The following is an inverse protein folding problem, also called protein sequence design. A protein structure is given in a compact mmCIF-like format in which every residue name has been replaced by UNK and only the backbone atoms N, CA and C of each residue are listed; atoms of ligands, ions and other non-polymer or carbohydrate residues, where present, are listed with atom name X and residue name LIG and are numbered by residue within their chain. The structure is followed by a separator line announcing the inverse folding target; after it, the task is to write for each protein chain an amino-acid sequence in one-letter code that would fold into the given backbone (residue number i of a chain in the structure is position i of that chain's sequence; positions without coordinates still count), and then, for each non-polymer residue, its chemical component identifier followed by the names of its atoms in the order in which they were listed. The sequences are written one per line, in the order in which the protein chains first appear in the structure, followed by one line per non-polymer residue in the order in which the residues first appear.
data_IF_193740648818
#
_entry.id   IF_193740648818
#
_cell.length_a   1.000
_cell.length_b   1.000
_cell.length_c   1.000
_cell.angle_alpha   90.00
_cell.angle_beta   90.00
_cell.angle_gamma   90.00
#
_symmetry.space_group_name_H-M   'P 1'
#
loop_
_entity.id
_entity.type
_entity.pdbx_description
1 polymer ?
#
# COMPACT_ATOMS: atom_id res chain seq x y z
N UNK A 1 -57.78 -74.51 -15.46
CA UNK A 1 -56.55 -74.47 -16.04
C UNK A 1 -56.18 -72.94 -15.28
N UNK A 2 -56.71 -72.47 -13.91
CA UNK A 2 -56.23 -71.48 -13.91
C UNK A 2 -55.72 -70.84 -12.31
N UNK A 3 -55.36 -71.97 -11.80
CA UNK A 3 -54.91 -71.52 -10.34
C UNK A 3 -53.23 -71.69 -10.62
N UNK A 4 -52.44 -71.61 -11.36
CA UNK A 4 -51.22 -71.59 -11.84
C UNK A 4 -50.68 -70.67 -11.98
N UNK A 5 -51.40 -69.68 -12.51
CA UNK A 5 -50.86 -68.58 -13.36
C UNK A 5 -50.42 -66.89 -11.94
N UNK A 6 -51.53 -67.09 -10.50
CA UNK A 6 -51.60 -65.83 -10.05
C UNK A 6 -50.46 -66.49 -8.75
N UNK A 7 -49.90 -67.40 -8.28
CA UNK A 7 -48.98 -67.96 -7.49
C UNK A 7 -47.88 -67.54 -8.19
N UNK A 8 -47.13 -67.40 -9.32
CA UNK A 8 -45.64 -67.07 -10.30
C UNK A 8 -45.54 -65.18 -9.73
N UNK A 9 -47.20 -64.68 -10.26
CA UNK A 9 -46.77 -63.05 -10.09
C UNK A 9 -46.69 -62.34 -8.63
N UNK A 10 -47.08 -63.05 -7.40
CA UNK A 10 -46.67 -62.70 -6.31
C UNK A 10 -45.40 -62.69 -6.01
N UNK A 11 -44.85 -64.45 -6.45
CA UNK A 11 -43.42 -64.31 -6.07
C UNK A 11 -42.06 -63.41 -6.56
N UNK A 12 -42.43 -63.27 -8.19
CA UNK A 12 -42.04 -62.19 -9.03
C UNK A 12 -41.88 -60.97 -8.16
N UNK A 13 -42.71 -60.40 -7.89
CA UNK A 13 -43.03 -59.00 -7.13
C UNK A 13 -41.98 -59.01 -5.80
N UNK A 14 -42.40 -59.87 -4.77
CA UNK A 14 -41.53 -59.97 -3.68
C UNK A 14 -39.98 -60.03 -3.99
N UNK A 15 -39.33 -61.05 -5.19
CA UNK A 15 -38.58 -61.03 -5.41
C UNK A 15 -37.51 -59.63 -5.87
N UNK A 16 -38.24 -59.27 -6.79
CA UNK A 16 -38.00 -57.54 -7.14
C UNK A 16 -37.96 -56.35 -6.36
N UNK A 17 -38.78 -56.72 -5.18
CA UNK A 17 -38.84 -56.17 -3.93
C UNK A 17 -37.76 -55.96 -3.08
N UNK A 18 -37.12 -57.23 -2.94
CA UNK A 18 -36.21 -57.62 -1.90
C UNK A 18 -34.56 -57.44 -2.62
N UNK A 19 -34.62 -57.65 -4.32
CA UNK A 19 -33.67 -57.22 -5.03
C UNK A 19 -33.35 -56.06 -4.81
N UNK A 20 -34.26 -54.79 -5.00
CA UNK A 20 -34.04 -53.61 -4.79
C UNK A 20 -33.61 -52.82 -3.10
N UNK A 21 -34.30 -53.77 -2.53
CA UNK A 21 -34.12 -53.65 -1.02
C UNK A 21 -32.22 -54.16 -0.98
N UNK A 22 -31.66 -55.06 -1.41
CA UNK A 22 -30.52 -55.60 -1.72
C UNK A 22 -29.76 -54.42 -1.84
N UNK A 23 -30.02 -54.18 -3.95
CA UNK A 23 -29.45 -52.90 -4.42
C UNK A 23 -29.05 -51.62 -3.63
N UNK A 24 -30.01 -51.38 -2.70
CA UNK A 24 -29.87 -49.91 -1.36
C UNK A 24 -28.81 -50.14 -0.73
N UNK A 25 -28.96 -51.29 0.01
CA UNK A 25 -28.07 -51.90 0.90
C UNK A 25 -26.48 -51.82 0.77
N UNK A 26 -26.51 -52.57 -0.29
CA UNK A 26 -25.01 -52.61 -1.19
C UNK A 26 -24.60 -50.84 -1.60
N UNK A 27 -25.64 -50.08 -2.20
CA UNK A 27 -25.03 -48.91 -2.47
C UNK A 27 -24.52 -48.09 -1.18
N UNK A 28 -25.40 -48.04 0.09
CA UNK A 28 -24.67 -47.72 1.31
C UNK A 28 -23.65 -47.86 1.71
N UNK A 29 -23.23 -49.39 1.75
CA UNK A 29 -22.22 -50.20 2.37
C UNK A 29 -21.01 -49.53 0.96
N UNK A 30 -21.03 -49.23 0.04
CA UNK A 30 -20.01 -48.78 -0.91
C UNK A 30 -19.81 -47.16 -0.61
N UNK A 31 -20.96 -46.50 -0.24
CA UNK A 31 -20.53 -45.20 0.18
C UNK A 31 -19.64 -45.03 1.54
N UNK A 32 -20.06 -45.98 2.76
CA UNK A 32 -19.11 -45.85 3.59
C UNK A 32 -17.88 -46.09 3.94
N UNK A 33 -17.68 -47.30 3.23
CA UNK A 33 -16.43 -47.67 2.51
C UNK A 33 -15.25 -46.26 1.65
N UNK A 34 -16.23 -45.76 0.72
CA UNK A 34 -15.25 -44.62 -0.50
C UNK A 34 -15.10 -43.26 0.79
N UNK A 35 -16.24 -43.07 1.90
CA UNK A 35 -15.95 -42.13 3.09
C UNK A 35 -14.66 -42.94 4.17
N UNK A 36 -14.83 -43.70 4.18
CA UNK A 36 -13.54 -44.76 5.12
C UNK A 36 -11.84 -44.20 4.66
N UNK A 37 -12.15 -44.70 2.93
CA UNK A 37 -11.06 -44.75 2.21
C UNK A 37 -10.57 -43.20 1.97
N UNK A 38 -11.41 -42.14 2.04
CA UNK A 38 -11.41 -40.86 1.80
C UNK A 38 -10.62 -40.38 3.47
N UNK A 39 -11.22 -40.61 4.37
CA UNK A 39 -11.09 -40.47 5.48
C UNK A 39 -9.03 -40.98 5.70
N UNK A 40 -9.21 -42.22 5.41
CA UNK A 40 -7.57 -42.88 5.40
C UNK A 40 -6.83 -42.26 4.36
N UNK A 41 -7.16 -41.43 2.87
CA UNK A 41 -6.14 -41.01 2.43
C UNK A 41 -5.86 -39.59 2.65
N UNK A 42 -6.65 -38.88 3.52
CA UNK A 42 -6.62 -37.68 3.79
C UNK A 42 -5.87 -37.76 5.51
N UNK A 43 -5.98 -39.30 6.38
CA UNK A 43 -4.95 -39.38 6.84
C UNK A 43 -3.50 -39.66 7.23
N UNK A 44 -3.01 -39.61 5.50
CA UNK A 44 -1.69 -39.95 5.19
C UNK A 44 -1.14 -38.75 3.98
N UNK A 45 -0.79 -38.15 4.78
CA UNK A 45 0.17 -36.26 4.40
C UNK A 45 0.31 -35.56 5.83
N UNK A 46 0.92 -35.78 7.00
CA UNK A 46 1.32 -34.61 7.25
C UNK A 46 2.95 -35.42 7.79
N UNK A 47 3.95 -34.55 6.95
CA UNK A 47 5.39 -34.88 7.69
C UNK A 47 5.51 -34.27 9.39
N UNK A 48 5.86 -34.98 10.01
CA UNK A 48 6.06 -34.45 11.31
C UNK A 48 7.55 -33.65 11.35
N UNK A 49 7.38 -32.46 11.25
CA UNK A 49 8.52 -31.72 11.38
C UNK A 49 8.18 -30.63 12.96
N UNK A 50 9.29 -30.70 13.68
CA UNK A 50 9.59 -30.34 14.97
C UNK A 50 9.82 -28.80 14.49
N UNK A 51 9.62 -27.61 15.23
CA UNK A 51 10.04 -26.02 16.12
C UNK A 51 10.76 -25.60 15.00
N UNK A 52 10.78 -24.30 14.48
CA UNK A 52 10.87 -22.87 15.38
C UNK A 52 10.28 -21.71 14.63
N UNK A 53 9.41 -21.31 15.84
CA UNK A 53 8.62 -20.08 15.30
C UNK A 53 9.49 -18.95 14.65
N UNK A 54 9.33 -18.41 12.86
CA UNK A 54 9.92 -17.34 12.09
C UNK A 54 8.95 -17.26 11.66
N UNK A 55 8.17 -15.90 11.82
CA UNK A 55 7.23 -14.84 11.23
C UNK A 55 7.65 -15.24 9.41
N UNK A 56 6.88 -15.05 9.16
CA UNK A 56 6.50 -15.42 7.66
C UNK A 56 7.18 -13.94 7.00
N UNK A 57 8.44 -13.79 6.73
CA UNK A 57 9.06 -12.65 5.76
C UNK A 57 8.28 -12.62 4.61
N UNK A 58 7.88 -11.57 4.28
CA UNK A 58 7.26 -11.15 3.23
C UNK A 58 8.39 -11.14 1.65
N UNK A 59 7.83 -11.73 0.61
CA UNK A 59 9.46 -12.19 0.29
C UNK A 59 9.68 -11.32 -1.46
N UNK A 60 10.00 -9.85 -0.37
CA UNK A 60 9.96 -8.45 -1.12
C UNK A 60 12.06 -8.70 -0.67
N UNK A 61 12.98 -9.38 -1.10
CA UNK A 61 14.41 -9.51 -1.11
C UNK A 61 14.88 -7.96 -1.18
N UNK A 62 14.99 -6.94 -0.60
CA UNK A 62 16.05 -5.83 -0.50
C UNK A 62 16.37 -5.46 -2.22
N UNK A 63 15.76 -4.84 -2.66
CA UNK A 63 16.15 -4.45 -3.67
C UNK A 63 16.66 -3.08 -3.09
N UNK A 64 18.14 -2.66 -3.34
CA UNK A 64 18.90 -1.82 -3.32
C UNK A 64 18.20 -0.09 -3.73
N UNK A 65 18.00 0.57 -2.60
CA UNK A 65 17.37 1.70 -2.68
C UNK A 65 15.80 1.86 -2.68
N UNK A 66 15.20 0.80 -2.37
CA UNK A 66 13.81 0.58 -1.82
C UNK A 66 13.44 0.02 -1.14
N UNK A 67 12.37 0.53 0.06
CA UNK A 67 12.21 0.13 1.09
C UNK A 67 10.55 -0.32 1.05
N UNK A 68 10.21 -1.56 1.90
CA UNK A 68 8.43 -1.80 1.94
C UNK A 68 7.64 -0.43 2.03
N UNK A 69 6.63 -0.31 1.69
CA UNK A 69 5.73 0.70 2.42
C UNK A 69 4.97 0.44 4.10
N UNK A 70 5.00 -1.06 4.06
CA UNK A 70 4.42 -1.53 4.80
C UNK A 70 5.58 -1.37 6.31
N UNK A 71 6.20 -0.95 6.04
CA UNK A 71 7.67 -1.09 6.95
C UNK A 71 7.83 0.04 7.71
N UNK A 72 7.31 0.98 6.60
CA UNK A 72 7.59 2.52 6.71
C UNK A 72 6.67 3.04 7.39
N UNK A 73 5.54 2.75 7.09
CA UNK A 73 3.82 2.58 7.74
C UNK A 73 3.98 2.35 9.49
N UNK A 74 4.57 1.02 9.47
CA UNK A 74 4.51 0.98 10.62
C UNK A 74 5.36 1.74 11.72
N UNK A 75 6.63 1.83 11.31
CA UNK A 75 7.20 2.42 11.92
C UNK A 75 6.88 3.97 12.22
N UNK A 76 6.79 4.80 11.58
CA UNK A 76 5.87 6.27 11.09
C UNK A 76 4.87 5.92 12.63
N UNK A 77 3.93 4.85 13.08
CA UNK A 77 2.96 4.80 13.36
C UNK A 77 3.44 4.57 14.95
N UNK A 78 4.34 3.77 14.78
CA UNK A 78 5.14 2.99 16.23
C UNK A 78 5.22 4.77 16.80
N UNK A 79 6.14 5.38 15.81
CA UNK A 79 6.73 6.28 16.65
C UNK A 79 5.90 7.59 16.96
N UNK A 80 5.03 7.99 16.35
CA UNK A 80 3.57 9.24 16.45
C UNK A 80 2.88 8.52 17.83
N UNK A 81 2.94 7.12 18.20
CA UNK A 81 2.40 6.83 19.69
C UNK A 81 3.36 7.40 20.63
N UNK A 82 4.90 7.27 20.26
CA UNK A 82 5.76 7.59 21.45
C UNK A 82 6.45 6.18 21.79
N UNK A 83 6.18 5.27 20.76
CA UNK A 83 6.96 4.14 20.90
C UNK A 83 7.91 3.98 20.40
N UNK A 84 9.27 3.50 20.56
CA UNK A 84 10.80 2.88 20.22
C UNK A 84 9.92 2.01 18.96
N UNK A 85 9.82 2.93 17.53
CA UNK A 85 9.91 1.78 16.51
C UNK A 85 10.87 0.64 16.10
N UNK A 86 10.26 -0.52 15.51
CA UNK A 86 11.18 -1.61 15.60
C UNK A 86 11.77 -0.93 13.65
N UNK A 87 13.66 -1.97 13.90
CA UNK A 87 13.95 -1.38 12.29
C UNK A 87 15.05 0.04 13.27
N UNK A 88 14.79 0.20 14.11
CA UNK A 88 15.93 1.01 14.92
C UNK A 88 17.29 0.29 14.72
N UNK A 89 18.67 0.40 13.69
CA UNK A 89 19.46 -0.77 13.89
C UNK A 89 20.67 0.14 13.83
N UNK A 90 20.53 1.21 13.86
CA UNK A 90 21.98 2.32 13.84
C UNK A 90 21.84 2.43 12.61
N UNK A 91 20.88 2.14 11.50
CA UNK A 91 21.46 2.66 10.14
C UNK A 91 20.34 3.98 10.05
N UNK A 92 21.25 5.28 9.41
CA UNK A 92 20.56 6.23 8.82
C UNK A 92 20.07 6.46 7.33
N UNK A 93 19.18 6.29 7.55
CA UNK A 93 18.10 6.27 6.29
C UNK A 93 17.03 7.61 6.01
N UNK A 94 17.50 7.96 4.68
CA UNK A 94 16.22 9.29 4.71
C UNK A 94 15.31 8.42 3.39
N UNK A 95 13.77 9.19 3.51
CA UNK A 95 12.91 9.21 2.20
C UNK A 95 12.67 10.42 1.71
N UNK A 96 12.89 11.26 1.03
CA UNK A 96 12.60 11.98 0.43
C UNK A 96 11.21 11.99 -0.33
N UNK A 97 10.74 13.29 -0.05
CA UNK A 97 9.37 12.79 -0.80
C UNK A 97 8.51 14.18 -0.91
N UNK A 98 7.73 14.31 -1.75
CA UNK A 98 7.38 15.32 -2.33
C UNK A 98 5.50 15.04 -3.16
N UNK A 99 4.82 16.22 -2.13
CA UNK A 99 3.48 16.16 -2.53
C UNK A 99 3.02 17.33 -3.40
N UNK A 100 1.64 16.62 -3.95
CA UNK A 100 0.73 17.54 -4.96
C UNK A 100 1.32 17.82 -6.00
N UNK A 101 2.38 17.28 -6.29
CA UNK A 101 3.08 17.50 -7.44
C UNK A 101 2.17 15.99 -9.01
N UNK A 102 2.39 16.42 -10.48
CA UNK A 102 3.71 16.86 -11.02
C UNK A 102 3.08 18.28 -11.16
N UNK A 103 4.19 20.01 -10.87
CA UNK A 103 3.67 21.01 -11.34
C UNK A 103 4.59 20.70 -13.05
N UNK A 104 4.45 22.08 -14.14
CA UNK A 104 5.11 21.96 -14.96
C UNK A 104 6.72 22.90 -14.87
N UNK A 105 6.38 23.39 -13.92
CA UNK A 105 7.59 24.37 -13.44
C UNK A 105 8.61 24.06 -11.95
N UNK A 106 7.94 22.82 -11.06
CA UNK A 106 8.97 22.93 -9.60
C UNK A 106 9.57 21.61 -9.97
N UNK A 107 8.60 20.34 -10.39
CA UNK A 107 9.08 19.08 -10.70
C UNK A 107 10.05 18.97 -11.41
N UNK A 108 10.09 19.19 -12.87
CA UNK A 108 11.58 19.51 -13.33
C UNK A 108 12.70 19.71 -12.43
N UNK A 109 12.50 20.72 -11.84
CA UNK A 109 13.63 21.39 -11.25
C UNK A 109 14.08 20.55 -10.01
N UNK A 110 13.38 19.88 -9.56
CA UNK A 110 13.06 18.83 -8.44
C UNK A 110 14.03 18.19 -9.26
N UNK A 111 13.48 16.88 -10.42
CA UNK A 111 14.24 15.66 -11.07
C UNK A 111 15.53 16.60 -10.88
N UNK A 112 15.87 17.81 -12.15
CA UNK A 112 17.35 18.11 -12.39
C UNK A 112 18.42 17.60 -11.09
N UNK A 113 17.48 18.23 -9.70
CA UNK A 113 18.58 18.53 -8.64
C UNK A 113 18.61 17.00 -8.24
N UNK A 114 18.07 16.00 -8.02
CA UNK A 114 17.43 14.99 -7.59
C UNK A 114 19.17 14.09 -8.75
N UNK A 115 18.86 14.07 -9.65
CA UNK A 115 19.47 13.69 -11.27
C UNK A 115 21.02 14.25 -10.58
N UNK A 116 21.67 15.22 -10.43
CA UNK A 116 22.77 15.83 -10.45
C UNK A 116 23.19 15.08 -8.93
N UNK A 117 22.15 15.24 -8.09
CA UNK A 117 22.98 14.91 -6.66
C UNK A 117 22.89 13.10 -6.44
N UNK A 118 22.55 12.41 -7.76
CA UNK A 118 22.49 10.96 -7.98
C UNK A 118 21.38 9.93 -6.84
N UNK A 119 20.58 11.14 -6.30
CA UNK A 119 19.63 10.51 -5.11
C UNK A 119 18.08 9.95 -5.58
N UNK A 120 17.44 8.94 -5.34
CA UNK A 120 16.10 8.80 -5.26
C UNK A 120 14.84 9.17 -4.63
N UNK A 121 13.97 9.52 -4.81
CA UNK A 121 12.75 9.82 -3.96
C UNK A 121 11.69 9.59 -4.12
N UNK A 122 10.52 9.80 -3.44
CA UNK A 122 8.87 9.23 -3.78
C UNK A 122 8.24 10.57 -3.99
N UNK A 123 7.83 10.21 -5.00
CA UNK A 123 6.79 11.34 -5.26
C UNK A 123 4.91 11.00 -5.41
N UNK A 124 4.61 11.96 -4.26
CA UNK A 124 2.79 11.59 -3.82
C UNK A 124 1.82 12.56 -4.92
N UNK A 125 1.59 12.21 -6.01
CA UNK A 125 0.64 12.84 -7.40
C UNK A 125 -0.51 12.96 -6.80
N UNK A 126 -1.38 14.02 -7.17
CA UNK A 126 -1.98 13.77 -7.42
C UNK A 126 -3.22 13.43 -8.39
N UNK A 127 -4.00 12.91 -8.70
CA UNK A 127 -4.13 12.23 -10.09
C UNK A 127 -4.99 13.53 -11.14
N UNK A 128 -5.25 14.69 -10.50
CA UNK A 128 -6.30 15.45 -11.86
C UNK A 128 -4.71 16.37 -12.16
N UNK A 129 -3.58 16.81 -11.74
CA UNK A 129 -2.21 17.21 -11.85
C UNK A 129 -1.74 16.22 -13.03
N UNK A 130 -1.75 15.04 -12.71
CA UNK A 130 -0.97 13.79 -13.77
C UNK A 130 -1.88 13.98 -14.93
N UNK A 131 -2.68 14.18 -14.85
CA UNK A 131 -3.79 14.09 -16.48
C UNK A 131 -4.15 15.24 -16.65
N UNK A 132 -3.58 16.34 -16.45
CA UNK A 132 -3.99 17.78 -16.28
C UNK A 132 -3.50 18.23 -17.87
N UNK A 133 -2.34 17.90 -18.62
CA UNK A 133 -2.32 18.43 -19.67
C UNK A 133 -0.76 17.44 -20.22
N UNK A 134 -0.22 17.45 -21.27
CA UNK A 134 0.59 16.38 -21.80
C UNK A 134 2.17 16.38 -21.28
N UNK A 135 2.43 17.85 -21.34
CA UNK A 135 3.45 18.42 -19.92
C UNK A 135 3.78 17.26 -19.06
N UNK A 136 2.30 17.33 -18.36
CA UNK A 136 2.46 16.68 -16.83
C UNK A 136 2.67 15.21 -16.47
N UNK A 137 2.27 14.43 -17.89
CA UNK A 137 1.96 13.10 -18.07
C UNK A 137 3.33 12.76 -18.83
N UNK A 138 4.46 13.31 -19.17
CA UNK A 138 5.73 13.35 -19.64
C UNK A 138 6.61 13.83 -18.36
N UNK A 139 6.34 14.21 -17.27
CA UNK A 139 6.94 14.66 -16.26
C UNK A 139 6.84 13.71 -15.30
N UNK A 140 5.26 12.95 -15.27
CA UNK A 140 5.34 11.49 -14.53
C UNK A 140 5.90 10.38 -14.69
N UNK A 141 6.15 10.36 -16.59
CA UNK A 141 6.75 9.39 -17.23
C UNK A 141 8.36 9.38 -16.71
N UNK A 142 8.77 10.96 -16.59
CA UNK A 142 10.23 11.00 -16.24
C UNK A 142 10.53 10.41 -14.96
N UNK A 143 9.68 10.74 -14.03
CA UNK A 143 9.88 10.52 -12.30
C UNK A 143 9.61 9.10 -12.64
N UNK A 144 9.44 8.49 -12.95
CA UNK A 144 9.74 6.56 -12.90
C UNK A 144 10.45 6.47 -13.93
N UNK A 145 10.78 6.96 -15.02
CA UNK A 145 12.36 6.43 -15.55
C UNK A 145 13.30 7.09 -15.12
N UNK A 146 13.67 7.78 -14.38
CA UNK A 146 14.66 8.40 -13.54
C UNK A 146 14.92 7.11 -12.11
N UNK A 147 13.72 6.35 -11.77
CA UNK A 147 13.93 5.83 -10.99
C UNK A 147 13.36 6.17 -9.59
N UNK A 148 12.70 7.16 -9.60
CA UNK A 148 11.91 7.32 -8.52
C UNK A 148 10.35 6.65 -8.11
N UNK A 149 10.01 6.24 -7.16
CA UNK A 149 8.75 5.89 -6.84
C UNK A 149 7.80 6.75 -6.41
N UNK A 150 6.29 6.60 -7.40
CA UNK A 150 5.12 7.35 -7.41
C UNK A 150 4.38 6.77 -6.19
N UNK A 151 4.01 7.47 -5.42
CA UNK A 151 2.56 7.53 -4.68
C UNK A 151 1.72 7.94 -4.49
N UNK A 152 0.15 7.67 -4.24
CA UNK A 152 -0.73 8.25 -4.63
C UNK A 152 -1.60 9.41 -3.71
N UNK A 153 -1.64 10.45 -4.22
CA UNK A 153 -2.02 11.62 -3.16
C UNK A 153 -3.90 11.73 -3.08
N UNK A 154 -4.64 10.90 -3.91
CA UNK A 154 -5.78 10.90 -4.25
C UNK A 154 -6.08 11.55 -5.29
N UNK A 155 -7.01 11.69 -6.22
CA UNK A 155 -7.59 12.06 -7.89
C UNK A 155 -7.33 13.50 -7.44
N UNK A 156 -8.28 14.40 -6.54
CA UNK A 156 -9.08 15.52 -6.08
C UNK A 156 -7.92 16.33 -5.55
N UNK A 157 -7.86 15.83 -4.35
CA UNK A 157 -7.25 16.75 -3.38
C UNK A 157 -8.15 18.31 -2.54
N UNK A 158 -9.07 17.56 -2.87
CA UNK A 158 -10.12 17.92 -2.70
C UNK A 158 -10.68 18.02 -0.66
N UNK A 159 -10.50 18.86 0.36
CA UNK A 159 -10.50 18.13 1.81
C UNK A 159 -12.27 18.22 1.89
N UNK A 160 -12.80 19.24 1.24
CA UNK A 160 -14.27 19.55 1.17
C UNK A 160 -15.02 18.39 0.38
N UNK A 161 -14.87 17.40 -0.33
CA UNK A 161 -15.00 16.33 -0.87
C UNK A 161 -14.59 15.01 -0.23
N UNK A 162 -13.54 15.06 0.26
CA UNK A 162 -13.06 13.69 1.18
C UNK A 162 -13.47 13.59 2.09
N UNK A 163 -13.67 14.61 3.03
CA UNK A 163 -13.71 15.01 4.41
C UNK A 163 -14.78 15.97 4.31
N UNK A 164 -16.36 15.76 4.15
CA UNK A 164 -17.40 15.87 4.23
C UNK A 164 -17.51 16.49 5.84
N UNK A 165 -18.19 17.85 5.64
CA UNK A 165 -18.11 18.16 7.63
C UNK A 165 -16.93 17.95 8.35
N UNK A 166 -15.84 17.82 7.46
CA UNK A 166 -14.58 17.83 8.51
C UNK A 166 -14.93 16.25 9.19
N UNK A 167 -15.60 15.38 8.47
CA UNK A 167 -15.57 13.46 8.76
C UNK A 167 -14.72 13.05 7.77
N UNK A 168 -13.95 11.74 7.96
CA UNK A 168 -13.67 10.62 6.86
C UNK A 168 -14.90 10.08 6.47
N UNK A 169 -15.25 10.02 5.20
CA UNK A 169 -15.58 9.27 4.15
C UNK A 169 -15.09 8.30 3.09
N UNK A 170 -14.73 7.10 4.06
CA UNK A 170 -13.92 5.83 3.18
C UNK A 170 -14.21 5.55 1.75
N UNK A 171 -15.64 5.78 1.54
CA UNK A 171 -16.65 5.23 0.41
C UNK A 171 -15.91 6.37 -0.64
N UNK A 172 -15.90 7.33 -0.26
CA UNK A 172 -15.49 8.89 -1.73
C UNK A 172 -14.17 8.74 -1.49
N UNK A 173 -12.82 8.19 -0.12
CA UNK A 173 -11.62 8.52 -0.41
C UNK A 173 -11.21 7.29 -1.09
N UNK A 174 -11.63 5.86 -1.10
CA UNK A 174 -11.15 5.02 -1.55
C UNK A 174 -11.56 5.36 -3.36
N UNK A 175 -12.95 5.89 -3.84
CA UNK A 175 -13.00 6.17 -4.70
C UNK A 175 -11.83 7.06 -6.04
N UNK A 176 -11.26 7.66 -4.40
CA UNK A 176 -10.66 8.91 -5.06
C UNK A 176 -9.00 8.65 -5.77
N UNK A 177 -8.43 7.26 -4.66
CA UNK A 177 -7.20 6.83 -4.78
C UNK A 177 -7.54 5.73 -6.03
N UNK A 178 -8.75 5.24 -6.11
CA UNK A 178 -8.79 4.26 -7.47
C UNK A 178 -8.73 5.45 -8.90
N UNK A 179 -9.13 6.40 -8.62
CA UNK A 179 -9.21 7.01 -9.90
C UNK A 179 -7.59 7.52 -10.26
N UNK A 180 -7.39 8.09 -9.20
CA UNK A 180 -5.57 8.10 -9.39
C UNK A 180 -4.94 6.73 -9.79
N UNK A 181 -4.85 5.87 -9.04
CA UNK A 181 -4.39 4.45 -9.89
C UNK A 181 -4.75 4.16 -11.32
N UNK A 182 -5.78 4.62 -11.50
CA UNK A 182 -6.52 4.38 -12.97
C UNK A 182 -5.75 5.07 -13.92
N UNK A 183 -5.93 6.62 -13.79
CA UNK A 183 -4.80 7.67 -14.19
C UNK A 183 -3.02 7.33 -14.65
N UNK A 184 -2.77 6.79 -13.28
CA UNK A 184 -1.38 6.12 -13.71
C UNK A 184 -0.98 4.99 -14.69
N UNK A 185 -2.26 4.50 -14.51
CA UNK A 185 -2.05 2.63 -15.24
C UNK A 185 -2.53 3.42 -16.79
N UNK A 186 -3.16 4.65 -17.09
CA UNK A 186 -3.19 4.92 -18.43
C UNK A 186 -2.31 5.78 -18.73
N UNK A 187 -1.11 6.45 -17.87
CA UNK A 187 -0.22 6.64 -18.41
C UNK A 187 1.52 6.73 -18.16
N UNK A 188 1.29 5.31 -17.67
CA UNK A 188 2.83 4.44 -17.13
C UNK A 188 2.22 3.40 -17.64
N UNK A 189 1.36 2.96 -18.09
CA UNK A 189 1.35 1.25 -18.88
C UNK A 189 0.17 0.54 -17.53
N UNK A 190 -0.44 -0.70 -18.08
CA UNK A 190 -1.36 -1.00 -17.30
C UNK A 190 -0.77 -1.94 -16.28
N UNK A 191 0.28 -2.56 -15.88
CA UNK A 191 1.25 -3.01 -15.49
C UNK A 191 1.65 -2.16 -14.00
N UNK A 192 1.28 -0.80 -14.30
CA UNK A 192 2.01 0.10 -13.15
C UNK A 192 0.91 0.11 -11.76
N UNK A 193 1.73 0.14 -10.87
CA UNK A 193 1.05 -0.18 -9.27
C UNK A 193 1.65 0.47 -8.53
N UNK A 194 1.21 0.80 -7.47
CA UNK A 194 1.49 1.77 -6.11
C UNK A 194 0.43 1.13 -5.32
N UNK A 195 1.34 0.90 -3.74
CA UNK A 195 1.06 0.62 -2.51
C UNK A 195 1.03 1.52 -1.47
N UNK A 196 1.46 2.72 -2.22
CA UNK A 196 1.98 3.65 -1.05
C UNK A 196 1.29 4.81 -1.26
N UNK A 197 0.36 5.45 -0.32
CA UNK A 197 -0.81 6.47 -0.27
C UNK A 197 -0.70 7.72 0.73
N UNK A 198 -0.62 8.30 0.50
CA UNK A 198 -0.52 9.97 1.64
C UNK A 198 -1.78 10.51 1.59
N UNK A 199 -1.94 10.97 2.86
CA UNK A 199 -3.74 11.74 2.71
C UNK A 199 -3.11 13.55 2.47
N UNK A 200 -4.27 14.08 1.76
CA UNK A 200 -3.91 15.36 1.96
C UNK A 200 -4.76 15.56 3.43
N UNK A 201 -3.26 16.10 3.85
CA UNK A 201 -3.17 16.49 5.05
C UNK A 201 -2.56 16.02 6.31
N UNK A 202 -2.31 14.80 5.71
CA UNK A 202 -1.50 13.35 6.51
C UNK A 202 -2.94 12.99 7.64
N UNK A 203 -2.30 11.84 7.58
CA UNK A 203 -3.32 11.02 8.56
C UNK A 203 -4.01 11.21 10.33
N UNK A 204 -2.15 11.60 10.60
CA UNK A 204 -2.82 12.17 11.87
C UNK A 204 -3.52 13.36 12.14
N UNK A 205 -3.62 13.89 11.18
CA UNK A 205 -4.65 15.40 11.41
C UNK A 205 -6.07 14.48 11.54
N UNK A 206 -6.44 13.27 10.62
CA UNK A 206 -8.12 12.93 10.83
C UNK A 206 -8.13 12.16 11.89
N UNK A 207 -6.96 11.59 12.10
CA UNK A 207 -6.88 10.30 13.75
C UNK A 207 -6.99 11.12 14.23
N UNK A 208 -6.86 12.37 14.67
CA UNK A 208 -7.22 13.74 15.91
C UNK A 208 -8.68 13.71 15.81
N UNK A 209 -9.05 14.30 14.15
CA UNK A 209 -10.39 14.81 14.44
C UNK A 209 -11.88 14.15 14.09
N UNK A 210 -11.53 12.44 13.35
CA UNK A 210 -12.44 11.47 13.59
C UNK A 210 -12.28 10.18 13.31
N UNK A 211 -11.34 10.14 14.17
CA UNK A 211 -11.08 8.08 14.91
C UNK A 211 -11.63 7.26 14.35
N UNK A 212 -12.78 6.63 14.87
CA UNK A 212 -14.11 5.91 14.21
C UNK A 212 -13.86 6.21 12.31
N UNK A 213 -14.06 7.33 11.85
CA UNK A 213 -14.09 7.66 10.20
C UNK A 213 -12.69 6.72 9.53
N UNK A 214 -11.77 7.00 10.65
CA UNK A 214 -10.08 6.89 10.01
C UNK A 214 -10.16 5.20 10.48
N UNK A 215 -10.69 4.60 11.32
CA UNK A 215 -10.81 3.14 11.38
C UNK A 215 -11.59 2.14 10.42
N UNK A 216 -12.25 3.06 9.81
CA UNK A 216 -12.90 2.53 8.39
C UNK A 216 -12.12 2.29 7.54
N UNK A 217 -11.58 3.93 7.40
CA UNK A 217 -10.80 3.90 6.22
C UNK A 217 -9.87 2.74 6.14
N UNK A 218 -8.42 2.97 7.28
CA UNK A 218 -7.79 2.00 7.63
C UNK A 218 -7.83 0.39 7.15
N UNK A 219 -8.98 0.37 7.24
CA UNK A 219 -9.59 -1.51 7.68
C UNK A 219 -9.90 -1.18 5.58
N UNK A 220 -9.91 -0.50 4.72
CA UNK A 220 -10.59 -0.63 3.43
C UNK A 220 -8.91 -0.39 2.46
N UNK A 221 -8.21 0.26 3.21
CA UNK A 221 -6.42 0.31 2.86
C UNK A 221 -6.08 -1.23 3.07
N UNK A 222 -6.32 -1.52 4.40
CA UNK A 222 -5.41 -2.60 4.52
C UNK A 222 -5.91 -4.01 3.87
N UNK A 223 -7.59 -3.99 3.62
CA UNK A 223 -7.86 -4.58 2.43
C UNK A 223 -7.59 -5.31 1.10
N UNK A 224 -6.49 -4.25 0.38
CA UNK A 224 -6.15 -3.69 -0.58
C UNK A 224 -4.91 -4.04 -0.79
N UNK A 225 -4.14 -3.87 0.73
CA UNK A 225 -2.55 -3.52 0.61
C UNK A 225 -2.05 -2.13 0.77
N UNK A 226 -3.07 -1.41 0.64
CA UNK A 226 -2.43 0.18 0.48
C UNK A 226 -1.93 0.31 1.93
N UNK A 227 -1.01 1.50 2.22
CA UNK A 227 -0.16 1.49 3.51
C UNK A 227 0.00 3.45 3.46
N UNK A 228 -0.42 3.97 4.25
CA UNK A 228 -0.32 5.45 4.30
C UNK A 228 0.92 5.84 5.12
N UNK A 229 1.45 6.69 4.34
CA UNK A 229 2.97 7.24 4.75
C UNK A 229 2.52 8.50 5.12
N UNK A 230 2.74 8.92 6.35
CA UNK A 230 2.68 10.65 6.79
C UNK A 230 4.16 10.88 7.00
N UNK A 231 4.81 11.67 7.21
CA UNK A 231 6.04 12.46 7.70
C UNK A 231 6.70 12.58 9.24
N UNK A 232 7.81 12.42 9.72
CA UNK A 232 8.21 12.90 10.51
C UNK A 232 9.55 13.82 10.34
N UNK A 233 10.02 14.23 9.47
CA UNK A 233 10.53 15.85 9.22
C UNK A 233 10.09 16.61 8.17
N UNK A 234 9.93 17.57 8.93
CA UNK A 234 9.28 19.05 7.91
C UNK A 234 10.13 20.10 7.72
N UNK A 235 10.40 20.94 6.54
CA UNK A 235 11.02 21.88 5.90
C UNK A 235 10.20 23.22 6.81
N UNK A 236 9.08 22.76 6.67
CA UNK A 236 7.97 24.30 6.55
C UNK A 236 7.59 24.87 5.72
N UNK A 237 7.43 23.99 3.76
CA UNK A 237 7.53 24.53 3.29
C UNK A 237 5.69 25.09 2.85
N UNK A 238 4.96 24.42 3.50
CA UNK A 238 3.53 24.26 3.53
C UNK A 238 3.07 24.84 4.79
N UNK A 239 4.06 25.09 5.60
CA UNK A 239 3.67 26.13 7.09
C UNK A 239 3.43 27.43 7.28
N UNK A 240 2.88 27.95 7.72
CA UNK A 240 2.47 29.29 8.32
C UNK A 240 3.27 30.59 7.09
N UNK A 241 4.27 31.38 7.45
CA UNK A 241 4.44 32.43 6.56
C UNK A 241 4.97 31.76 5.26
N UNK A 242 5.35 32.55 4.07
CA UNK A 242 6.23 31.73 3.29
C UNK A 242 7.27 31.68 3.11
N UNK A 243 8.48 30.86 3.38
CA UNK A 243 10.09 31.06 3.74
C UNK A 243 10.58 31.01 2.06
N UNK A 244 11.86 31.38 2.31
CA UNK A 244 12.64 31.47 0.96
C UNK A 244 13.97 29.99 1.82
N UNK A 245 14.72 29.53 0.42
CA UNK A 245 15.55 28.06 0.67
C UNK A 245 15.73 28.07 1.51
N UNK A 246 17.11 29.58 2.12
CA UNK A 246 17.73 29.23 3.44
C UNK A 246 16.79 28.90 4.64
N UNK A 247 15.58 29.92 4.77
CA UNK A 247 14.80 29.20 6.10
C UNK A 247 14.42 28.06 5.93
N UNK A 248 14.11 27.57 4.71
CA UNK A 248 13.42 26.44 4.43
C UNK A 248 14.85 24.82 4.92
N UNK A 249 16.25 25.21 4.55
CA UNK A 249 17.04 24.72 5.27
C UNK A 249 17.22 24.69 6.76
N UNK A 250 17.18 25.61 6.85
CA UNK A 250 17.16 26.19 8.94
C UNK A 250 16.35 25.46 9.47
N UNK A 251 14.95 25.32 9.13
CA UNK A 251 13.69 24.75 9.43
C UNK A 251 14.17 23.04 9.25
N UNK A 252 14.54 22.83 8.03
CA UNK A 252 14.57 21.45 8.11
C UNK A 252 15.41 20.69 9.01
N UNK A 253 17.01 21.25 8.90
CA UNK A 253 17.79 21.10 10.04
C UNK A 253 17.50 20.84 10.72
N UNK A 254 16.57 21.91 11.97
CA UNK A 254 16.06 21.97 13.19
C UNK A 254 15.08 20.95 13.42
N UNK A 255 14.34 20.09 12.28
CA UNK A 255 13.68 19.75 12.55
C UNK A 255 13.39 17.86 12.48
N UNK A 256 15.34 17.81 11.21
CA UNK A 256 15.91 16.45 11.71
C UNK A 256 16.31 15.48 12.85
N UNK A 257 16.62 16.40 13.45
CA UNK A 257 17.31 15.89 14.68
C UNK A 257 18.27 14.46 14.91
N UNK A 258 18.07 13.47 15.46
CA UNK A 258 19.11 12.72 15.55
C UNK A 258 18.48 11.07 15.00
N UNK A 259 17.24 11.37 14.27
CA UNK A 259 16.69 10.39 13.26
C UNK A 259 17.33 9.05 12.83
N UNK A 260 16.83 7.86 13.09
CA UNK A 260 17.49 7.16 11.92
C UNK A 260 17.08 6.98 11.00
N UNK A 261 15.97 6.82 10.83
CA UNK A 261 14.69 6.86 9.67
C UNK A 261 14.01 7.95 9.50
N UNK A 262 14.02 8.82 8.46
CA UNK A 262 13.52 10.20 8.29
C UNK A 262 12.66 10.17 7.23
N UNK A 263 11.42 10.64 7.21
CA UNK A 263 10.88 10.45 6.29
C UNK A 263 10.33 12.14 5.95
N UNK A 264 10.54 12.84 4.96
CA UNK A 264 10.61 14.76 4.76
C UNK A 264 9.46 14.52 3.63
N UNK A 265 8.52 15.61 4.24
CA UNK A 265 7.73 15.96 3.61
C UNK A 265 8.28 17.06 2.56
N UNK A 266 7.88 17.09 1.62
CA UNK A 266 8.30 18.44 0.73
C UNK A 266 7.05 18.35 0.09
N UNK A 267 6.93 19.83 -0.75
CA UNK A 267 6.10 19.84 -2.07
C UNK A 267 6.80 19.95 -3.47
N UNK A 268 6.27 19.54 -4.37
CA UNK A 268 6.80 19.84 -5.57
C UNK A 268 5.55 20.64 -6.60
N UNK A 269 4.58 21.39 -6.20
CA UNK A 269 3.77 22.08 -6.41
C UNK A 269 3.93 23.11 -6.79
N UNK A 270 3.13 24.10 -7.59
CA UNK A 270 3.39 25.58 -8.04
C UNK A 270 3.59 26.05 -6.91
N UNK A 271 4.41 27.45 -7.39
CA UNK A 271 4.62 28.13 -5.71
C UNK A 271 6.13 27.65 -5.13
N UNK A 272 6.01 26.10 -5.56
CA UNK A 272 7.41 25.88 -3.96
C UNK A 272 9.05 25.75 -5.24
N UNK A 273 9.17 26.94 -5.54
CA UNK A 273 10.22 27.30 -6.17
C UNK A 273 11.49 27.18 -5.36
N UNK A 274 11.55 28.07 -3.79
CA UNK A 274 12.37 27.49 -2.99
C UNK A 274 12.72 26.51 -1.97
N UNK A 275 11.56 25.73 -2.46
CA UNK A 275 11.62 23.85 -2.13
C UNK A 275 12.55 23.00 -2.80
N UNK A 276 12.74 23.34 -4.37
CA UNK A 276 14.02 23.27 -5.05
C UNK A 276 15.35 23.66 -5.06
N UNK A 277 15.04 25.11 -4.87
CA UNK A 277 16.47 25.42 -4.04
C UNK A 277 17.06 25.21 -3.14
N UNK A 278 16.58 24.97 -2.48
CA UNK A 278 17.02 24.50 -0.71
C UNK A 278 17.47 23.18 -0.56
N UNK A 279 16.94 21.92 -1.81
CA UNK A 279 17.13 20.46 -1.97
C UNK A 279 18.36 20.32 -2.05
N UNK A 280 19.35 21.10 -3.30
CA UNK A 280 20.43 20.82 -2.87
C UNK A 280 21.07 20.35 -1.57
N UNK A 281 21.20 21.88 -0.68
CA UNK A 281 21.65 21.61 0.82
C UNK A 281 21.06 20.61 1.51
N UNK A 282 20.15 20.36 1.35
CA UNK A 282 19.24 19.32 1.99
C UNK A 282 20.13 18.38 1.74
N UNK A 283 20.30 17.98 0.67
CA UNK A 283 20.70 16.83 -0.08
C UNK A 283 22.05 16.69 0.96
N UNK A 284 23.30 17.97 0.33
CA UNK A 284 24.28 17.67 0.93
C UNK A 284 24.41 17.78 2.42
N UNK A 285 23.71 18.14 3.31
CA UNK A 285 23.52 17.91 4.68
C UNK A 285 23.44 16.12 4.82
N UNK A 286 22.49 15.83 3.81
CA UNK A 286 22.39 14.73 4.65
C UNK A 286 22.94 13.27 4.36
N UNK A 287 23.64 13.82 3.03
CA UNK A 287 25.31 12.85 2.98
C UNK A 287 26.58 13.24 4.03
N UNK A 288 26.67 14.24 4.41
CA UNK A 288 27.73 14.40 5.49
C UNK A 288 27.40 14.10 6.50
N UNK A 289 25.61 13.77 6.68
CA UNK A 289 25.40 13.16 8.05
C UNK A 289 25.37 11.36 8.12
N UNK A 290 25.61 10.86 6.97
CA UNK A 290 26.03 9.70 6.83
C UNK A 290 24.60 8.64 6.11
N UNK A 291 23.49 9.75 6.08
CA UNK A 291 22.14 8.93 5.51
C UNK A 291 22.29 7.99 3.96
N UNK A 292 21.38 6.93 4.02
CA UNK A 292 21.34 6.31 2.88
C UNK A 292 20.34 6.88 2.00
N UNK A 293 19.94 6.98 0.86
CA UNK A 293 18.59 7.59 0.21
C UNK A 293 17.93 6.36 -0.60
N UNK A 294 16.64 6.84 0.26
CA UNK A 294 15.66 5.11 -0.60
C UNK A 294 14.09 5.97 -0.82
N UNK A 295 13.71 5.21 -1.61
CA UNK A 295 12.19 5.04 -2.09
C UNK A 295 11.40 4.51 -1.33
N UNK A 296 10.12 4.63 -1.29
CA UNK A 296 9.02 4.07 -0.63
C UNK A 296 8.40 3.23 -1.43
N UNK A 297 8.09 1.99 -1.80
CA UNK A 297 7.00 1.07 -2.77
C UNK A 297 6.26 -0.21 -1.78
#
# INVERSE_FOLDING_TARGET
MEKSYTHNRTRAHRMKRNRRRLLFIIIICIVLIILKLFDIFSSKQQPVLNNESKGSESPLKNVSGVEDAAFVEKYLNQQMQGHRPEGIDGKKVVYLSFDDGPSVTVTPKILDVLKEENVKATFFVVGKAVEENEVAKKITKRVVKEGHAIGNHTYSHDYSYLYPNQTVNSSIFMKDIEKTNQVLKQILGQNFSTRVIRFPGGHMTWQRNDPEGMEVLDKALQAKDYHQIDWNVLPKDAEGAPKNAEQLIREFIRNMGTREKAVVLMHDTYGKEETAKALPEIITYLKKQGYEFKTIK
#
